data_IF_560664126653
#
_entry.id   IF_560664126653
#
_cell.length_a   1.000
_cell.length_b   1.000
_cell.length_c   1.000
_cell.angle_alpha   90.00
_cell.angle_beta   90.00
_cell.angle_gamma   90.00
#
_symmetry.space_group_name_H-M   'P 1'
#
loop_
_entity.id
_entity.type
_entity.pdbx_description
1 polymer ?
#
# COMPACT_ATOMS: atom_id res chain seq x y z
N UNK A 1 47.38 37.89 -17.38
CA UNK A 1 46.38 37.90 -16.46
C UNK A 1 45.18 37.44 -17.19
N UNK A 2 45.02 38.11 -18.71
CA UNK A 2 43.71 37.81 -19.23
C UNK A 2 43.38 36.09 -18.98
N UNK A 3 44.85 35.21 -19.05
CA UNK A 3 44.37 33.85 -19.00
C UNK A 3 43.57 33.17 -17.73
N UNK A 4 43.90 33.85 -16.64
CA UNK A 4 43.03 33.70 -15.25
C UNK A 4 41.72 34.44 -15.44
N UNK A 5 41.45 35.43 -15.90
CA UNK A 5 40.03 36.09 -15.97
C UNK A 5 38.92 35.22 -16.48
N UNK A 6 39.62 34.73 -18.00
CA UNK A 6 39.33 33.70 -18.54
C UNK A 6 38.95 32.38 -17.78
N UNK A 7 40.08 31.81 -17.22
CA UNK A 7 39.41 30.31 -16.18
C UNK A 7 38.98 30.76 -14.68
N UNK A 8 38.83 31.79 -14.29
CA UNK A 8 37.47 32.21 -13.14
C UNK A 8 36.13 32.57 -13.64
N UNK A 9 36.08 33.52 -15.08
CA UNK A 9 34.74 33.36 -15.30
C UNK A 9 34.16 31.71 -15.80
N UNK A 10 34.98 30.87 -16.73
CA UNK A 10 34.38 29.83 -17.10
C UNK A 10 33.97 29.08 -15.88
N UNK A 11 34.81 28.92 -14.99
CA UNK A 11 34.47 28.67 -13.45
C UNK A 11 33.50 28.47 -12.80
N UNK A 12 33.26 30.06 -12.96
CA UNK A 12 31.71 30.59 -12.19
C UNK A 12 30.68 30.08 -13.51
N UNK A 13 30.34 30.06 -14.60
CA UNK A 13 29.71 29.60 -15.17
C UNK A 13 29.28 28.29 -15.12
N UNK A 14 30.43 27.27 -14.95
CA UNK A 14 30.02 26.27 -14.65
C UNK A 14 29.54 25.90 -13.09
N UNK A 15 29.68 26.57 -12.22
CA UNK A 15 29.20 26.58 -10.83
C UNK A 15 28.03 27.06 -11.13
N UNK A 16 27.55 27.89 -11.86
CA UNK A 16 25.93 28.38 -12.27
C UNK A 16 25.04 27.08 -12.77
N UNK A 17 25.41 26.52 -13.66
CA UNK A 17 25.02 25.67 -14.59
C UNK A 17 24.67 24.46 -13.51
N UNK A 18 25.50 24.33 -12.69
CA UNK A 18 25.44 22.87 -11.61
C UNK A 18 24.49 23.64 -10.76
N UNK A 19 24.62 24.62 -9.99
CA UNK A 19 23.34 25.12 -9.50
C UNK A 19 21.89 25.07 -9.74
N UNK A 20 21.64 25.33 -11.30
CA UNK A 20 20.58 25.02 -11.67
C UNK A 20 20.19 23.84 -12.34
N UNK A 21 21.20 22.90 -12.32
CA UNK A 21 21.05 21.29 -12.03
C UNK A 21 20.30 20.98 -11.02
N UNK A 22 21.01 21.09 -9.81
CA UNK A 22 20.94 20.89 -8.71
C UNK A 22 19.35 21.17 -8.14
N UNK A 23 19.32 22.37 -8.10
CA UNK A 23 17.93 23.07 -8.11
C UNK A 23 16.59 22.03 -8.68
N UNK A 24 16.89 21.70 -10.32
CA UNK A 24 16.11 21.39 -10.93
C UNK A 24 15.82 19.86 -10.47
N UNK A 25 16.92 18.90 -9.92
CA UNK A 25 17.01 17.71 -9.22
C UNK A 25 16.18 17.61 -7.95
N UNK A 26 16.55 19.04 -7.06
CA UNK A 26 15.74 18.70 -6.06
C UNK A 26 14.21 18.95 -6.02
N UNK A 27 13.73 19.61 -7.19
CA UNK A 27 12.56 19.88 -7.50
C UNK A 27 11.43 18.62 -8.18
N UNK A 28 12.16 17.69 -8.91
CA UNK A 28 11.97 16.67 -8.72
C UNK A 28 12.22 15.47 -8.37
N UNK A 29 12.75 15.61 -7.68
CA UNK A 29 12.96 14.45 -6.91
C UNK A 29 11.83 15.00 -5.54
N UNK A 30 10.98 16.32 -5.18
CA UNK A 30 10.12 16.26 -4.55
C UNK A 30 9.00 15.51 -5.10
N UNK A 31 8.51 16.33 -6.46
CA UNK A 31 7.79 15.82 -7.43
C UNK A 31 7.60 14.28 -7.11
N UNK A 32 8.77 13.56 -7.66
CA UNK A 32 8.79 11.94 -7.63
C UNK A 32 8.15 11.67 -6.10
N UNK A 33 8.81 12.25 -5.12
CA UNK A 33 8.51 11.48 -3.59
C UNK A 33 6.77 11.99 -3.57
N UNK A 34 5.93 12.67 -3.88
CA UNK A 34 4.44 13.08 -4.11
C UNK A 34 3.93 12.13 -5.00
N UNK A 35 4.36 11.67 -6.19
CA UNK A 35 3.53 10.53 -6.69
C UNK A 35 3.91 9.09 -6.05
N UNK A 36 5.44 8.88 -5.47
CA UNK A 36 4.81 7.79 -4.95
C UNK A 36 4.22 7.70 -3.68
N UNK A 37 4.13 8.82 -2.95
CA UNK A 37 3.19 8.76 -1.65
C UNK A 37 1.62 8.83 -2.07
N UNK A 38 1.30 9.35 -2.90
CA UNK A 38 -0.48 8.97 -3.59
C UNK A 38 -0.71 7.96 -3.83
N UNK A 39 0.09 6.81 -4.69
CA UNK A 39 0.61 5.77 -5.37
C UNK A 39 0.47 4.71 -4.03
N UNK A 40 0.96 5.21 -2.71
CA UNK A 40 0.97 3.60 -1.73
C UNK A 40 -0.59 4.30 -0.94
N UNK A 41 -0.66 5.31 -1.13
CA UNK A 41 -2.32 5.74 -0.49
C UNK A 41 -3.32 4.95 -1.06
N UNK A 42 -3.18 5.45 -2.49
CA UNK A 42 -4.11 4.50 -3.29
C UNK A 42 -3.82 3.06 -3.16
N UNK A 43 -3.12 2.69 -3.28
CA UNK A 43 -2.76 0.91 -3.45
C UNK A 43 -3.48 0.60 -1.52
N UNK A 44 -2.93 1.13 -0.71
CA UNK A 44 -3.46 1.23 0.86
C UNK A 44 -5.44 0.85 0.71
N UNK A 45 -5.58 1.99 -0.01
CA UNK A 45 -7.27 1.82 -0.17
C UNK A 45 -7.93 0.96 -0.86
N UNK A 46 -7.17 0.55 -1.83
CA UNK A 46 -7.58 -0.66 -2.97
C UNK A 46 -7.30 -1.76 -2.22
N UNK A 47 -6.37 -2.16 -1.32
CA UNK A 47 -6.23 -3.26 -0.68
C UNK A 47 -7.30 -3.00 0.79
N UNK A 48 -7.58 -2.35 1.07
CA UNK A 48 -8.53 -2.23 2.28
C UNK A 48 -9.65 -2.72 1.59
N UNK A 49 -10.27 -2.29 0.15
CA UNK A 49 -11.61 -2.17 -0.38
C UNK A 49 -11.59 -3.77 -0.41
N UNK A 50 -10.50 -4.31 -0.89
CA UNK A 50 -10.78 -5.55 -1.60
C UNK A 50 -10.80 -6.17 -0.12
N UNK A 51 -10.20 -5.95 1.13
CA UNK A 51 -10.27 -7.03 1.94
C UNK A 51 -11.30 -6.44 3.19
N UNK A 52 -11.72 -5.52 2.64
CA UNK A 52 -13.09 -4.74 4.09
C UNK A 52 -14.52 -5.60 4.38
N UNK A 53 -14.79 -6.93 3.29
CA UNK A 53 -15.79 -7.65 3.65
C UNK A 53 -14.90 -9.12 4.22
N UNK A 54 -13.52 -9.18 4.18
CA UNK A 54 -13.22 -10.34 4.99
C UNK A 54 -13.21 -9.96 6.55
N UNK A 55 -13.34 -11.85 7.02
CA UNK A 55 -12.75 -11.53 9.01
C UNK A 55 -12.10 -12.61 8.60
N UNK A 56 -10.91 -12.00 9.76
CA UNK A 56 -10.21 -13.14 10.53
C UNK A 56 -10.41 -13.85 11.80
N UNK A 57 -10.82 -14.91 11.80
CA UNK A 57 -11.04 -15.75 12.55
C UNK A 57 -9.92 -16.69 13.02
N UNK A 58 -9.26 -16.80 14.29
CA UNK A 58 -8.39 -17.42 15.35
C UNK A 58 -9.21 -17.97 16.33
N UNK A 59 -7.99 -19.02 16.48
CA UNK A 59 -8.65 -19.98 17.33
C UNK A 59 -9.16 -21.39 17.12
N UNK A 60 -9.35 -21.77 16.03
CA UNK A 60 -9.98 -22.72 15.86
C UNK A 60 -9.60 -23.90 15.66
N UNK A 61 -9.82 -25.22 15.98
CA UNK A 61 -9.11 -26.46 16.01
C UNK A 61 -8.42 -26.51 14.79
N UNK A 62 -7.32 -26.87 14.83
CA UNK A 62 -6.94 -27.50 13.25
C UNK A 62 -7.46 -28.74 12.81
N UNK A 63 -7.81 -29.52 13.64
CA UNK A 63 -8.32 -31.09 13.16
C UNK A 63 -9.90 -30.66 12.69
N UNK A 64 -10.52 -29.82 12.82
CA UNK A 64 -11.84 -29.59 12.57
C UNK A 64 -12.23 -29.27 10.83
N UNK A 65 -11.55 -28.92 10.54
CA UNK A 65 -11.92 -27.95 9.32
C UNK A 65 -11.35 -28.20 7.73
N UNK A 66 -10.64 -29.02 7.62
CA UNK A 66 -10.26 -29.22 6.04
C UNK A 66 -11.40 -29.37 5.03
N UNK A 67 -12.50 -30.14 4.93
CA UNK A 67 -13.32 -30.21 3.90
C UNK A 67 -14.57 -29.17 4.34
N UNK A 68 -14.62 -28.87 5.64
CA UNK A 68 -15.92 -28.26 5.85
C UNK A 68 -15.54 -27.21 6.54
N UNK A 69 -14.93 -26.20 6.18
CA UNK A 69 -14.51 -24.65 7.05
C UNK A 69 -15.60 -24.13 6.50
N UNK A 70 -16.31 -24.07 5.58
CA UNK A 70 -17.08 -23.00 5.00
C UNK A 70 -18.59 -23.23 6.47
N UNK A 71 -19.24 -24.27 5.96
CA UNK A 71 -20.03 -24.72 7.11
C UNK A 71 -19.70 -24.92 8.69
N UNK A 72 -18.57 -24.65 8.57
CA UNK A 72 -18.03 -24.89 10.51
C UNK A 72 -18.58 -23.47 10.79
N UNK A 73 -17.93 -22.53 9.91
CA UNK A 73 -17.81 -21.40 10.07
C UNK A 73 -18.93 -20.71 10.24
N UNK A 74 -20.14 -20.89 9.27
CA UNK A 74 -21.32 -20.66 9.03
C UNK A 74 -22.09 -20.97 10.34
N UNK A 75 -21.84 -22.03 11.23
CA UNK A 75 -22.18 -22.73 12.46
C UNK A 75 -22.13 -21.38 13.48
N UNK A 76 -20.36 -21.52 13.66
CA UNK A 76 -19.94 -20.68 14.70
C UNK A 76 -20.34 -19.46 14.51
N UNK A 77 -20.72 -18.89 13.48
CA UNK A 77 -21.72 -17.43 13.17
C UNK A 77 -23.14 -17.40 13.91
N UNK A 78 -23.73 -18.60 13.52
CA UNK A 78 -25.06 -18.65 14.19
C UNK A 78 -25.54 -18.63 15.31
N UNK A 79 -24.11 -19.50 15.74
CA UNK A 79 -24.13 -19.63 17.69
C UNK A 79 -24.11 -18.17 17.89
N UNK A 80 -23.27 -17.37 17.70
CA UNK A 80 -22.77 -16.01 17.87
C UNK A 80 -23.84 -14.58 17.42
N UNK A 81 -24.57 -14.98 16.67
CA UNK A 81 -25.46 -13.97 15.88
C UNK A 81 -26.98 -14.91 15.61
N UNK A 82 -27.64 -15.10 16.91
CA UNK A 82 -28.65 -16.19 16.93
C UNK A 82 -30.10 -15.38 16.09
N UNK A 83 -30.08 -14.43 16.00
CA UNK A 83 -30.98 -13.12 15.36
C UNK A 83 -30.61 -13.39 13.85
N UNK A 84 -29.28 -13.46 13.15
CA UNK A 84 -29.16 -13.71 11.96
C UNK A 84 -29.47 -14.93 11.56
N UNK A 85 -30.41 -14.66 9.97
CA UNK A 85 -30.82 -16.22 9.86
C UNK A 85 -29.81 -16.72 8.67
N UNK A 86 -29.74 -17.96 8.15
CA UNK A 86 -28.42 -18.58 7.90
C UNK A 86 -28.49 -17.94 6.40
N UNK A 87 -29.50 -17.74 5.97
CA UNK A 87 -29.51 -16.75 4.55
C UNK A 87 -29.22 -15.52 4.55
N UNK A 88 -29.01 -14.26 5.53
CA UNK A 88 -28.52 -13.44 5.53
C UNK A 88 -26.69 -13.75 5.75
N UNK A 89 -26.32 -14.67 6.16
CA UNK A 89 -24.90 -14.78 6.42
C UNK A 89 -24.29 -15.92 5.42
N UNK A 90 -24.42 -14.59 4.05
CA UNK A 90 -23.57 -15.45 2.76
C UNK A 90 -22.19 -15.16 2.74
N UNK A 91 -21.23 -16.62 2.63
CA UNK A 91 -20.24 -16.29 2.75
C UNK A 91 -19.23 -16.83 1.15
N UNK A 92 -18.16 -16.05 0.28
CA UNK A 92 -18.13 -16.43 -0.84
C UNK A 92 -17.10 -17.52 -0.76
N UNK A 93 -16.12 -17.14 0.09
CA UNK A 93 -14.85 -18.06 0.89
C UNK A 93 -14.39 -17.90 1.72
N UNK A 94 -13.74 -19.46 1.86
CA UNK A 94 -13.11 -19.49 3.61
C UNK A 94 -11.73 -20.21 3.03
N UNK A 95 -10.73 -20.32 3.70
CA UNK A 95 -9.66 -20.75 3.69
C UNK A 95 -8.59 -20.42 4.85
N UNK A 96 -7.63 -21.17 5.28
CA UNK A 96 -6.53 -21.05 5.66
C UNK A 96 -5.91 -20.38 5.60
N UNK A 97 -5.31 -19.25 6.08
CA UNK A 97 -4.18 -18.13 5.58
C UNK A 97 -2.67 -18.90 5.89
#
# INVERSE_FOLDING_TARGET
>A
MEDLVARTQATENKMKELVETVQTHVTEIQELREQIRTLEEANEDLNNRTRRNNIWVRGLLEMAFTELLPDSLLAVFQHLLPEASAADLLMDRAHQA
#
